data_IF_546076919760
#
_entry.id   IF_546076919760
#
_cell.length_a   1.000
_cell.length_b   1.000
_cell.length_c   1.000
_cell.angle_alpha   90.00
_cell.angle_beta   90.00
_cell.angle_gamma   90.00
#
_symmetry.space_group_name_H-M   'P 1'
#
loop_
_entity.id
_entity.type
_entity.pdbx_description
1 polymer ?
#
# COMPACT_ATOMS: atom_id res chain seq x y z
N UNK A 1 12.15 -19.66 -2.56
CA UNK A 1 10.72 -19.44 -2.48
C UNK A 1 10.51 -18.04 -2.05
N UNK A 2 9.05 -17.44 -2.25
CA UNK A 2 8.66 -16.28 -2.75
C UNK A 2 8.89 -16.09 -0.85
N UNK A 3 8.73 -14.71 -0.42
CA UNK A 3 8.27 -14.71 0.84
C UNK A 3 6.60 -14.62 1.07
N UNK A 4 6.16 -14.33 2.19
CA UNK A 4 5.11 -14.26 2.53
C UNK A 4 4.64 -14.05 4.46
N UNK A 5 3.50 -13.21 4.29
CA UNK A 5 3.17 -12.57 5.46
C UNK A 5 4.30 -12.21 6.36
N UNK A 6 4.28 -12.51 7.71
CA UNK A 6 4.98 -12.12 8.68
C UNK A 6 6.71 -12.11 8.25
N UNK A 7 6.71 -13.34 7.74
CA UNK A 7 8.25 -13.21 7.04
C UNK A 7 8.65 -12.53 6.48
N UNK A 8 8.08 -12.44 5.54
CA UNK A 8 8.32 -11.24 4.37
C UNK A 8 8.53 -9.40 5.22
N UNK A 9 7.83 -9.47 6.14
CA UNK A 9 7.87 -7.85 6.80
C UNK A 9 9.57 -8.38 7.56
N UNK A 10 9.64 -9.49 7.65
CA UNK A 10 10.82 -9.27 8.82
C UNK A 10 12.05 -9.38 8.51
N UNK A 11 11.92 -10.20 7.10
CA UNK A 11 13.20 -9.82 6.05
C UNK A 11 13.31 -8.86 5.45
N UNK A 12 11.95 -8.08 4.97
CA UNK A 12 12.35 -6.60 4.33
C UNK A 12 12.63 -5.80 5.34
N UNK A 13 12.67 -5.65 6.76
CA UNK A 13 12.90 -5.15 7.91
C UNK A 13 14.22 -5.24 8.64
N UNK A 14 14.94 -6.21 7.93
CA UNK A 14 16.20 -6.93 8.58
C UNK A 14 17.31 -6.55 7.20
N UNK A 15 16.76 -6.58 6.29
CA UNK A 15 17.62 -5.71 5.19
C UNK A 15 17.32 -4.70 4.51
N UNK A 16 16.70 -4.23 4.89
CA UNK A 16 16.13 -2.65 3.99
C UNK A 16 15.57 -3.43 2.78
N UNK A 17 14.45 -3.90 2.78
CA UNK A 17 14.34 -4.39 1.70
C UNK A 17 15.43 -4.87 0.65
N UNK A 18 16.26 -5.41 0.78
CA UNK A 18 17.19 -6.22 -0.37
C UNK A 18 16.64 -7.52 -0.41
N UNK A 19 16.14 -8.09 0.66
CA UNK A 19 15.30 -9.18 0.36
C UNK A 19 13.64 -8.59 0.71
N UNK A 20 12.77 -9.16 -0.61
CA UNK A 20 11.56 -8.58 -0.56
C UNK A 20 10.72 -7.72 -1.03
N UNK A 21 11.79 -6.89 -1.21
CA UNK A 21 11.23 -5.61 -2.32
C UNK A 21 10.73 -6.40 -3.52
N UNK A 22 11.56 -6.89 -4.35
CA UNK A 22 11.64 -6.99 -5.37
C UNK A 22 10.74 -8.69 -5.10
N UNK A 23 9.62 -8.93 -5.83
CA UNK A 23 8.84 -9.68 -5.34
C UNK A 23 8.21 -10.35 -6.40
N UNK A 24 8.56 -12.20 -6.82
CA UNK A 24 7.36 -12.31 -7.87
C UNK A 24 7.22 -11.89 -9.34
N UNK A 25 8.32 -11.00 -9.69
CA UNK A 25 8.57 -10.10 -10.69
C UNK A 25 8.01 -8.34 -10.65
N UNK A 26 7.39 -8.52 -9.32
CA UNK A 26 7.34 -7.16 -9.33
C UNK A 26 7.45 -6.67 -7.94
N UNK A 27 7.12 -5.86 -7.40
CA UNK A 27 7.89 -4.84 -6.36
C UNK A 27 6.96 -5.23 -5.26
N UNK A 28 7.42 -4.83 -3.85
CA UNK A 28 6.78 -4.48 -2.66
C UNK A 28 7.09 -3.38 -1.84
N UNK A 29 6.35 -2.57 -1.13
CA UNK A 29 6.64 -2.13 -0.07
C UNK A 29 5.87 -2.42 1.05
N UNK A 30 6.07 -2.19 2.34
CA UNK A 30 5.62 -2.34 3.96
C UNK A 30 4.98 -0.98 3.80
N UNK A 31 3.29 -1.52 4.32
CA UNK A 31 2.47 -0.09 4.51
C UNK A 31 2.37 -0.52 5.83
N UNK A 32 2.27 0.61 6.93
CA UNK A 32 2.00 0.31 8.12
C UNK A 32 0.90 1.54 8.63
N UNK A 33 -0.48 0.38 9.07
CA UNK A 33 -1.65 1.49 9.39
C UNK A 33 -1.59 1.22 10.81
N UNK A 34 -2.70 1.86 10.96
CA UNK A 34 -3.27 1.91 12.53
C UNK A 34 -4.63 1.03 12.65
N UNK A 35 -4.90 0.31 13.65
CA UNK A 35 -5.77 -0.32 14.02
C UNK A 35 -6.91 0.31 13.89
N UNK A 36 -8.16 0.60 13.39
CA UNK A 36 -9.36 1.23 13.54
C UNK A 36 -9.95 0.70 15.33
N UNK A 37 -9.74 0.15 15.57
CA UNK A 37 -10.26 -0.57 16.97
C UNK A 37 -9.12 -0.72 17.87
N UNK A 38 -8.23 -1.20 17.60
CA UNK A 38 -7.36 -1.42 18.76
C UNK A 38 -6.29 -0.31 18.62
N UNK A 39 -5.81 0.58 17.86
CA UNK A 39 -5.27 1.71 17.93
C UNK A 39 -3.71 1.05 17.70
N UNK A 40 -3.53 -0.29 17.47
CA UNK A 40 -1.68 -0.96 17.07
C UNK A 40 -1.91 -0.86 16.22
N UNK A 41 -0.21 -0.57 15.71
CA UNK A 41 0.25 -0.70 14.18
C UNK A 41 0.04 -1.63 13.92
N UNK A 42 -0.16 -1.95 12.36
CA UNK A 42 -0.14 -3.15 11.60
C UNK A 42 1.02 -2.60 10.38
N UNK A 43 1.70 -4.10 10.16
CA UNK A 43 2.60 -3.73 8.89
C UNK A 43 2.33 -4.84 8.17
N UNK A 44 2.31 -4.75 6.93
CA UNK A 44 2.25 -5.41 5.81
C UNK A 44 3.04 -5.38 4.76
N UNK A 45 3.36 -6.62 3.26
CA UNK A 45 3.83 -6.25 2.19
C UNK A 45 2.72 -6.10 1.25
N UNK A 46 2.52 -5.07 0.38
CA UNK A 46 1.71 -4.95 -0.67
C UNK A 46 2.24 -4.48 -1.99
N UNK A 47 2.22 -4.93 -3.20
CA UNK A 47 2.86 -4.64 -4.25
C UNK A 47 2.11 -2.77 -4.91
N UNK A 48 3.36 -2.13 -5.01
CA UNK A 48 3.00 -0.86 -4.99
C UNK A 48 3.20 -0.35 -6.89
N UNK A 49 3.07 0.44 -7.16
CA UNK A 49 2.93 1.13 -8.60
C UNK A 49 3.78 2.62 -7.93
N UNK A 50 3.37 3.12 -8.97
CA UNK A 50 4.17 4.68 -8.71
C UNK A 50 3.38 5.57 -10.23
N UNK A 51 3.35 6.85 -9.27
CA UNK A 51 2.23 7.88 -10.66
C UNK A 51 2.98 8.82 -10.40
N UNK A 52 3.78 10.14 -11.00
CA UNK A 52 4.52 11.37 -10.04
C UNK A 52 5.54 10.05 -8.79
N UNK A 53 5.13 11.33 -7.77
CA UNK A 53 5.59 10.84 -6.40
C UNK A 53 5.03 10.20 -5.50
N UNK A 54 3.73 10.22 -6.20
CA UNK A 54 2.26 8.98 -5.53
C UNK A 54 3.00 7.84 -5.71
N UNK A 55 2.78 6.99 -4.66
CA UNK A 55 2.91 5.23 -4.69
C UNK A 55 1.77 4.76 -5.11
N UNK A 56 0.81 3.52 -5.22
CA UNK A 56 0.00 3.23 -5.16
C UNK A 56 -0.07 1.71 -4.93
N UNK A 57 -1.43 0.91 -4.04
CA UNK A 57 -1.91 -0.09 -3.72
C UNK A 57 -2.99 -0.52 -4.03
N UNK A 58 -3.46 -1.88 -4.41
CA UNK A 58 -4.91 -2.19 -4.58
C UNK A 58 -5.24 -3.15 -3.52
N UNK A 59 -6.57 -2.90 -3.07
CA UNK A 59 -7.12 -3.45 -2.32
C UNK A 59 -8.29 -4.56 -2.27
N UNK A 60 -7.05 -5.27 -3.14
CA UNK A 60 -8.10 -6.72 -3.37
C UNK A 60 -8.08 -7.45 -2.89
N UNK A 61 -8.11 -8.42 -1.78
CA UNK A 61 -7.84 -9.25 -1.13
C UNK A 61 -7.97 -10.63 -2.08
N UNK A 62 -7.57 -10.59 -3.01
CA UNK A 62 -7.87 -11.49 -4.60
C UNK A 62 -8.80 -11.73 -5.09
N UNK A 63 -9.68 -10.13 -4.96
CA UNK A 63 -11.10 -10.69 -5.84
C UNK A 63 -12.39 -10.94 -4.43
N UNK A 64 -12.10 -10.98 -3.13
CA UNK A 64 -13.25 -11.59 -1.79
C UNK A 64 -14.31 -10.41 -1.85
N UNK A 65 -15.38 -10.82 -1.71
CA UNK A 65 -16.22 -9.90 -1.01
C UNK A 65 -16.06 -9.04 -0.28
N UNK A 66 -15.74 -9.04 0.56
CA UNK A 66 -15.14 -8.25 1.69
C UNK A 66 -13.68 -7.20 1.22
N UNK A 67 -13.70 -6.10 1.74
CA UNK A 67 -12.05 -5.49 1.89
C UNK A 67 -11.11 -6.17 2.54
N UNK A 68 -9.77 -5.87 2.27
CA UNK A 68 -8.95 -6.45 3.16
C UNK A 68 -9.12 -5.19 4.35
N UNK A 69 -8.55 -5.70 5.79
CA UNK A 69 -8.48 -5.07 7.00
C UNK A 69 -7.57 -4.13 6.61
N UNK A 70 -6.88 -3.80 5.99
CA UNK A 70 -5.95 -2.93 5.83
C UNK A 70 -6.70 -1.26 5.63
N UNK A 71 -7.32 -1.76 4.30
CA UNK A 71 -8.08 -0.78 3.79
C UNK A 71 -9.12 -0.04 5.07
N UNK A 72 -9.98 -0.81 5.15
CA UNK A 72 -10.85 -0.10 6.14
C UNK A 72 -10.13 0.31 7.52
N UNK A 73 -8.87 0.32 8.09
CA UNK A 73 -8.02 0.59 8.64
C UNK A 73 -7.59 2.14 8.31
N UNK A 74 -7.31 2.43 7.30
CA UNK A 74 -6.70 3.66 6.55
C UNK A 74 -7.88 4.59 6.07
N UNK A 75 -9.31 4.19 6.23
CA UNK A 75 -9.84 4.80 5.96
C UNK A 75 -10.12 5.67 7.73
N UNK A 76 -10.40 4.60 8.28
CA UNK A 76 -10.61 5.32 9.45
C UNK A 76 -9.30 6.23 9.79
N UNK A 77 -8.03 5.80 9.32
CA UNK A 77 -7.24 6.84 9.93
C UNK A 77 -5.86 6.85 8.59
N UNK A 78 -6.07 7.56 8.18
CA UNK A 78 -5.85 8.06 6.68
C UNK A 78 -4.29 8.14 6.52
N UNK A 79 -3.63 8.23 7.87
CA UNK A 79 -2.12 8.51 8.27
C UNK A 79 -1.29 7.11 8.12
N UNK A 80 -0.65 6.92 7.09
CA UNK A 80 0.39 5.95 7.02
C UNK A 80 1.69 6.16 7.17
N UNK A 81 2.28 4.68 6.77
CA UNK A 81 3.36 4.76 7.15
C UNK A 81 4.26 3.81 5.96
N UNK A 82 5.09 4.13 4.84
CA UNK A 82 5.24 3.39 4.10
C UNK A 82 7.09 2.82 4.01
N UNK A 83 7.35 1.64 3.66
CA UNK A 83 9.19 1.47 3.65
C UNK A 83 9.07 1.01 2.35
N UNK A 84 10.27 1.78 1.37
CA UNK A 84 10.54 1.10 0.14
C UNK A 84 11.83 1.33 0.05
N UNK A 85 12.29 -0.35 0.69
CA UNK A 85 13.57 -0.73 0.34
C UNK A 85 13.84 -0.20 1.52
N UNK A 86 14.79 0.66 1.96
CA UNK A 86 15.44 1.48 3.31
C UNK A 86 15.14 2.96 3.40
N UNK A 87 13.88 3.58 2.25
CA UNK A 87 13.72 4.44 2.46
C UNK A 87 12.23 4.69 3.45
N UNK A 88 11.76 4.91 4.49
CA UNK A 88 10.81 5.34 5.25
C UNK A 88 9.91 6.49 5.24
N UNK A 89 8.93 6.54 5.02
CA UNK A 89 8.38 7.57 4.60
C UNK A 89 7.00 7.96 5.31
N UNK A 90 6.64 9.35 5.88
CA UNK A 90 4.89 9.21 6.45
C UNK A 90 4.18 9.54 4.68
N UNK A 91 3.12 9.00 4.79
CA UNK A 91 2.32 8.99 3.62
C UNK A 91 0.58 9.56 4.04
N UNK A 92 -0.62 10.19 3.13
CA UNK A 92 -1.59 9.86 3.42
C UNK A 92 -2.14 9.37 2.57
N UNK A 93 -3.64 8.15 2.85
CA UNK A 93 -4.05 7.19 1.85
C UNK A 93 -5.02 8.18 1.72
N UNK A 94 -5.41 7.94 0.47
CA UNK A 94 -6.66 8.27 0.04
C UNK A 94 -7.32 7.25 -1.18
N UNK A 95 -8.24 6.91 -1.64
CA UNK A 95 -8.97 6.08 -2.43
C UNK A 95 -8.94 6.89 -4.26
N UNK A 96 -8.80 6.39 -5.02
CA UNK A 96 -8.42 7.31 -6.12
C UNK A 96 -9.75 7.90 -6.67
N UNK A 97 -9.93 8.96 -6.97
CA UNK A 97 -11.03 9.20 -7.85
C UNK A 97 -11.82 8.44 -8.88
N UNK A 98 -12.73 8.51 -8.92
CA UNK A 98 -13.55 7.73 -10.64
C UNK A 98 -12.50 8.07 -11.56
N UNK A 99 -12.39 9.34 -11.73
CA UNK A 99 -12.02 10.12 -13.18
C UNK A 99 -10.12 9.84 -12.88
N UNK A 100 -9.58 9.39 -11.76
CA UNK A 100 -7.88 9.39 -12.14
C UNK A 100 -8.21 7.75 -11.97
N UNK A 101 -9.05 6.74 -11.35
CA UNK A 101 -8.71 5.44 -11.31
C UNK A 101 -8.43 4.74 -12.62
N UNK A 102 -8.65 4.63 -14.07
CA UNK A 102 -8.52 4.09 -15.26
C UNK A 102 -7.19 4.00 -15.49
N UNK A 103 -6.53 5.16 -15.11
CA UNK A 103 -5.22 5.30 -15.70
C UNK A 103 -4.13 4.39 -14.23
N UNK A 104 -4.64 4.92 -12.82
CA UNK A 104 -4.05 3.76 -12.15
C UNK A 104 -4.23 2.33 -11.92
N UNK A 105 -5.45 1.93 -12.60
CA UNK A 105 -5.60 0.55 -12.76
C UNK A 105 -4.92 0.37 -13.81
N UNK A 106 -4.37 0.90 -14.59
CA UNK A 106 -3.97 0.58 -15.81
C UNK A 106 -2.28 0.34 -15.23
N UNK A 107 -1.93 1.18 -14.26
CA UNK A 107 -0.56 1.17 -13.83
C UNK A 107 -0.30 -0.13 -13.11
N UNK A 108 -1.37 -0.59 -12.09
CA UNK A 108 -1.55 -1.25 -11.47
C UNK A 108 -1.26 -3.11 -12.01
N UNK A 109 -2.57 -3.14 -13.25
CA UNK A 109 -2.10 -4.31 -13.58
C UNK A 109 -1.31 -4.41 -14.46
N UNK A 110 -0.02 -3.75 -14.79
CA UNK A 110 1.37 -4.00 -15.33
C UNK A 110 2.11 -4.39 -14.19
N UNK A 111 1.89 -4.19 -13.57
CA UNK A 111 2.88 -4.41 -12.09
C UNK A 111 2.44 -6.13 -11.88
N UNK A 112 0.74 -6.46 -11.77
CA UNK A 112 -0.01 -7.23 -11.35
C UNK A 112 -1.18 -7.81 -12.30
N UNK A 113 -0.89 -8.18 -13.40
CA UNK A 113 -1.83 -8.30 -13.80
C UNK A 113 -3.41 -9.04 -13.77
N UNK A 114 -3.09 -9.85 -12.51
CA UNK A 114 -4.19 -10.72 -11.89
C UNK A 114 -5.20 -9.75 -11.36
N UNK A 115 -4.92 -8.45 -11.01
CA UNK A 115 -5.95 -7.40 -10.23
C UNK A 115 -7.03 -7.32 -11.29
N UNK A 116 -7.28 -7.42 -12.27
CA UNK A 116 -8.05 -7.42 -13.23
C UNK A 116 -8.97 -8.96 -12.92
N UNK A 117 -8.68 -10.09 -13.23
CA UNK A 117 -9.50 -11.07 -12.62
C UNK A 117 -9.67 -11.46 -11.69
N UNK A 118 -9.26 -10.79 -10.52
CA UNK A 118 -9.90 -10.61 -8.86
C UNK A 118 -11.11 -9.14 -8.87
N UNK A 119 -10.85 -8.38 -9.89
CA UNK A 119 -12.42 -7.37 -10.49
C UNK A 119 -13.54 -8.85 -10.67
N UNK A 120 -12.94 -9.23 -11.20
CA UNK A 120 -14.17 -10.17 -12.06
C UNK A 120 -14.47 -10.92 -10.98
N UNK A 121 -14.33 -11.41 -10.24
CA UNK A 121 -14.95 -12.54 -9.54
C UNK A 121 -15.46 -11.38 -8.01
N UNK A 122 -15.46 -10.53 -8.04
CA UNK A 122 -16.65 -9.67 -6.88
C UNK A 122 -17.32 -8.59 -7.28
N UNK A 123 -18.41 -8.26 -7.44
CA UNK A 123 -19.03 -7.29 -7.49
C UNK A 123 -18.54 -5.66 -7.05
N UNK A 124 -18.10 -6.01 -6.41
CA UNK A 124 -17.71 -4.66 -5.33
C UNK A 124 -16.45 -4.51 -5.83
N UNK A 125 -16.50 -2.59 -6.48
CA UNK A 125 -15.91 -1.89 -6.93
C UNK A 125 -14.27 -2.14 -6.19
N UNK A 126 -13.15 -2.84 -6.39
CA UNK A 126 -11.71 -2.99 -5.97
C UNK A 126 -11.17 -1.44 -6.03
N UNK A 127 -11.02 -0.88 -4.56
CA UNK A 127 -10.33 0.29 -4.97
C UNK A 127 -8.96 0.61 -5.29
N UNK A 128 -8.35 1.23 -5.65
CA UNK A 128 -7.13 1.87 -6.24
C UNK A 128 -6.69 2.90 -4.73
N UNK A 129 -5.94 2.93 -4.27
CA UNK A 129 -5.28 3.92 -2.85
C UNK A 129 -4.02 4.43 -3.22
N UNK A 130 -3.74 5.64 -2.92
CA UNK A 130 -2.83 6.37 -3.46
C UNK A 130 -3.01 7.00 -2.14
N UNK A 131 -1.39 6.20 -2.11
CA UNK A 131 -0.36 7.01 -0.80
C UNK A 131 0.26 8.50 -1.23
N UNK A 132 0.04 9.38 -0.49
CA UNK A 132 0.54 10.72 -0.93
C UNK A 132 2.16 10.84 -0.25
N UNK A 133 3.38 10.68 -0.35
CA UNK A 133 4.16 10.73 0.94
C UNK A 133 4.37 12.69 1.44
N UNK A 134 4.13 12.35 2.41
CA UNK A 134 4.71 13.75 3.42
C UNK A 134 6.21 13.99 3.78
N UNK A 135 6.08 14.95 3.65
CA UNK A 135 7.78 15.84 3.85
C UNK A 135 7.74 15.45 5.34
N UNK A 136 9.00 15.23 5.63
CA UNK A 136 9.73 15.36 6.84
C UNK A 136 9.80 16.88 7.36
N UNK A 137 10.17 17.58 6.26
CA UNK A 137 10.49 18.89 6.97
C UNK A 137 8.73 19.51 7.08
N UNK A 138 7.91 19.21 6.24
CA UNK A 138 6.98 19.78 6.86
C UNK A 138 6.66 19.16 7.99
N UNK A 139 6.33 18.00 8.57
CA UNK A 139 5.87 17.53 9.89
C UNK A 139 6.91 18.47 11.02
N UNK A 140 8.57 19.24 10.70
CA UNK A 140 9.43 19.44 11.74
C UNK A 140 8.51 20.74 11.44
N UNK A 141 8.63 21.40 10.75
CA UNK A 141 7.63 22.68 10.87
C UNK A 141 6.66 22.31 11.59
N UNK A 142 5.54 21.99 11.97
CA UNK A 142 4.76 21.75 12.76
C UNK A 142 5.07 21.77 13.87
N UNK A 143 6.04 21.62 14.03
CA UNK A 143 7.06 21.89 15.43
C UNK A 143 7.16 23.02 16.12
N UNK A 144 8.21 23.53 15.29
CA UNK A 144 8.76 25.00 16.01
C UNK A 144 7.63 25.77 15.43
N UNK A 145 7.07 25.74 14.50
CA UNK A 145 6.31 27.02 13.58
C UNK A 145 5.27 27.63 14.00
#
# INVERSE_FOLDING_TARGET
MPLFGQEHVDRYLATDGEEGHDWQGTQTLLLTTTGRRSGQQRQLPLIYGRHGEDYMVVASKGGAPQPPAWYLNLEANPDVEIQVKGDKMRARARTATPEEKPELWSIMTREWPDYDRYQEKTDREIPVIVLEPRSETTSAEDGPN
#
